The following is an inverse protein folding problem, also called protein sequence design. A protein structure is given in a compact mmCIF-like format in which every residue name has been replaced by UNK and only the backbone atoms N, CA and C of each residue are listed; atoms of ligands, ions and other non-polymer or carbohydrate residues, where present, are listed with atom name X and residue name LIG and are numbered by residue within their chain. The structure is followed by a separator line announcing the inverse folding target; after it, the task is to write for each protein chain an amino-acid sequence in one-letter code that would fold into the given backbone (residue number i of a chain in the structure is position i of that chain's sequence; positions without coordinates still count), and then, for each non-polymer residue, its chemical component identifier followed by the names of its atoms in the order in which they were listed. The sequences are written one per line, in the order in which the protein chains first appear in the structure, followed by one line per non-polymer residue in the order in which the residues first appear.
data_IF_808240149350
#
_entry.id   IF_808240149350
#
_cell.length_a   1.000
_cell.length_b   1.000
_cell.length_c   1.000
_cell.angle_alpha   90.00
_cell.angle_beta   90.00
_cell.angle_gamma   90.00
#
_symmetry.space_group_name_H-M   'P 1'
#
loop_
_entity.id
_entity.type
_entity.pdbx_description
1 polymer ?
#
# COMPACT_ATOMS: atom_id res chain seq x y z
N UNK A 1 -19.10 -14.83 0.81
CA UNK A 1 -17.54 -14.62 -0.08
C UNK A 1 -17.35 -13.26 -1.06
N UNK A 2 -17.69 -13.75 -2.32
CA UNK A 2 -17.58 -12.54 -3.22
C UNK A 2 -18.04 -11.12 -3.00
N UNK A 3 -19.21 -10.64 -1.97
CA UNK A 3 -19.42 -9.66 -1.35
C UNK A 3 -18.62 -9.51 -0.24
N UNK A 4 -18.25 -9.93 0.53
CA UNK A 4 -17.24 -9.80 1.22
C UNK A 4 -15.47 -9.24 0.54
N UNK A 5 -15.16 -9.73 -0.18
CA UNK A 5 -14.16 -9.98 -1.42
C UNK A 5 -14.58 -8.20 -2.34
N UNK A 6 -15.35 -8.35 -2.77
CA UNK A 6 -15.75 -7.00 -3.19
C UNK A 6 -15.92 -5.78 -2.17
N UNK A 7 -16.64 -6.11 -1.59
CA UNK A 7 -15.89 -4.98 -0.29
C UNK A 7 -14.93 -4.45 0.38
N UNK A 8 -14.21 -5.43 0.46
CA UNK A 8 -12.68 -5.13 0.60
C UNK A 8 -11.87 -4.43 -0.61
N UNK A 9 -12.41 -4.41 -1.80
CA UNK A 9 -11.96 -3.93 -2.75
C UNK A 9 -12.12 -2.82 -2.89
N UNK A 10 -13.34 -2.36 -2.66
CA UNK A 10 -14.07 -1.31 -2.16
C UNK A 10 -12.95 0.01 -1.24
N UNK A 11 -13.02 -0.53 -0.02
CA UNK A 11 -12.46 -0.36 0.67
C UNK A 11 -10.65 0.10 0.46
N UNK A 12 -10.55 -0.73 0.19
CA UNK A 12 -8.60 -0.67 -0.27
C UNK A 12 -8.80 0.51 -1.31
N UNK A 13 -9.61 0.29 -2.47
CA UNK A 13 -9.38 1.53 -3.17
C UNK A 13 -9.71 3.04 -2.59
N UNK A 14 -10.34 3.48 -1.78
CA UNK A 14 -11.18 4.74 -0.92
C UNK A 14 -9.91 4.68 -0.15
N UNK A 15 -8.78 3.79 0.38
CA UNK A 15 -7.80 4.54 1.41
C UNK A 15 -6.66 4.34 0.11
N UNK A 16 -6.52 4.17 -1.31
CA UNK A 16 -5.31 4.09 -1.96
C UNK A 16 -5.59 5.51 -2.39
N UNK A 17 -7.17 6.14 -2.85
CA UNK A 17 -7.27 7.48 -3.51
C UNK A 17 -7.05 8.51 -2.22
N UNK A 18 -7.25 7.86 -1.08
CA UNK A 18 -7.10 9.45 0.08
C UNK A 18 -5.14 9.44 -0.04
N UNK A 19 -4.44 8.14 0.23
CA UNK A 19 -3.14 8.32 0.60
C UNK A 19 -2.41 8.71 -0.62
N UNK A 20 -3.00 8.70 -2.37
CA UNK A 20 -2.48 9.41 -3.24
C UNK A 20 -2.59 10.98 -3.04
N UNK A 21 -3.58 11.12 -2.62
CA UNK A 21 -4.45 12.94 -2.09
C UNK A 21 -3.22 13.03 -0.80
N UNK A 22 -2.92 11.97 -0.60
CA UNK A 22 -1.71 12.37 0.83
C UNK A 22 -2.82 12.88 2.11
N UNK A 23 -3.58 12.30 2.35
CA UNK A 23 -4.83 12.43 2.88
C UNK A 23 -5.38 11.31 4.04
N UNK A 24 -5.62 11.39 5.76
CA UNK A 24 -6.39 10.79 5.88
C UNK A 24 -4.48 10.19 7.13
N UNK A 25 -5.04 9.36 7.81
CA UNK A 25 -4.05 8.62 8.63
C UNK A 25 -2.77 7.59 7.76
N UNK A 26 -1.56 8.00 8.12
CA UNK A 26 -0.29 6.99 7.36
C UNK A 26 -0.35 5.75 7.64
N UNK A 27 -0.75 5.19 7.02
CA UNK A 27 -0.79 3.39 6.81
C UNK A 27 0.75 3.16 6.55
N UNK A 28 1.98 3.60 6.97
CA UNK A 28 3.28 2.75 6.58
C UNK A 28 3.73 2.22 8.19
N UNK A 29 4.59 1.52 7.15
CA UNK A 29 5.13 0.48 8.60
C UNK A 29 6.00 1.61 9.48
N UNK A 30 6.86 2.35 8.28
CA UNK A 30 8.19 3.35 9.64
C UNK A 30 7.14 4.70 9.99
N UNK A 31 6.30 4.75 9.63
CA UNK A 31 5.49 5.89 10.56
C UNK A 31 4.76 4.82 11.87
N UNK A 32 4.07 3.89 11.18
CA UNK A 32 3.47 3.77 13.06
C UNK A 32 4.51 2.90 13.79
N UNK A 33 5.45 3.10 13.29
CA UNK A 33 6.89 2.64 14.67
C UNK A 33 7.71 3.34 14.86
N UNK A 34 7.52 4.78 14.25
CA UNK A 34 8.32 6.00 14.41
C UNK A 34 8.08 6.96 15.79
N UNK A 35 8.68 7.18 16.39
CA UNK A 35 8.16 7.95 17.81
C UNK A 35 7.84 9.25 17.45
N UNK A 36 6.87 9.98 17.98
CA UNK A 36 6.48 11.01 17.99
C UNK A 36 7.28 12.26 17.15
N UNK A 37 8.49 12.12 18.19
CA UNK A 37 9.81 13.55 17.54
C UNK A 37 9.78 13.04 16.00
N UNK A 38 9.93 11.64 15.52
CA UNK A 38 10.38 11.52 14.47
C UNK A 38 9.29 11.67 13.39
N UNK A 39 8.10 11.27 13.62
CA UNK A 39 6.34 11.30 13.19
C UNK A 39 5.97 13.05 12.76
N UNK A 40 7.16 14.09 13.55
CA UNK A 40 6.67 15.78 13.11
C UNK A 40 7.86 16.06 12.31
N UNK A 41 9.01 15.23 12.46
CA UNK A 41 10.24 15.88 11.48
C UNK A 41 10.28 15.26 9.86
N UNK A 42 9.68 14.07 9.78
CA UNK A 42 9.47 12.87 9.06
C UNK A 42 8.73 13.50 7.82
N UNK A 43 9.66 13.22 6.57
CA UNK A 43 9.14 13.55 5.08
C UNK A 43 7.86 12.46 4.57
N UNK A 44 6.80 12.93 5.13
CA UNK A 44 5.44 11.56 4.75
C UNK A 44 5.10 11.78 3.42
N UNK A 45 5.42 12.06 2.80
CA UNK A 45 4.81 12.01 1.15
C UNK A 45 5.49 10.85 0.61
N UNK A 46 6.80 10.28 0.46
CA UNK A 46 7.03 8.99 0.04
C UNK A 46 6.34 7.88 0.28
N UNK A 47 6.41 7.73 1.86
CA UNK A 47 5.34 6.92 2.22
C UNK A 47 3.93 6.98 2.47
N UNK A 48 2.99 7.81 2.15
CA UNK A 48 2.01 8.49 1.23
C UNK A 48 1.82 7.63 0.00
N UNK A 49 2.78 8.00 -0.91
CA UNK A 49 2.79 7.01 -2.05
C UNK A 49 2.81 5.64 -2.39
N UNK A 50 3.99 5.00 -1.49
CA UNK A 50 4.07 3.55 -1.09
C UNK A 50 2.95 3.36 -1.06
N UNK A 51 1.89 3.46 0.45
CA UNK A 51 1.14 3.05 0.57
C UNK A 51 -0.27 3.10 -0.31
N UNK A 52 -0.13 4.20 -0.90
CA UNK A 52 -1.18 4.17 -1.87
C UNK A 52 -1.26 2.92 -2.92
N UNK A 53 0.26 3.05 -3.63
CA UNK A 53 0.39 1.78 -4.58
C UNK A 53 -0.02 0.59 -4.07
N UNK A 54 0.45 0.26 -2.45
CA UNK A 54 -0.30 -1.14 -2.15
C UNK A 54 -1.05 -1.66 -1.85
N UNK A 55 -2.16 -0.57 -1.45
CA UNK A 55 -3.71 -0.31 -1.42
C UNK A 55 -4.19 -0.43 -2.78
N UNK A 56 -3.83 0.16 -3.79
CA UNK A 56 -4.33 -0.08 -4.89
C UNK A 56 -4.37 -1.48 -5.47
N UNK A 57 -3.00 -1.97 -5.24
CA UNK A 57 -2.79 -3.36 -5.72
C UNK A 57 -3.26 -4.57 -5.50
N UNK A 58 -3.75 -4.16 -3.51
CA UNK A 58 -4.26 -5.04 -2.77
C UNK A 58 -5.56 -5.08 -3.38
N UNK A 59 -6.24 -3.76 -3.83
CA UNK A 59 -7.80 -3.39 -4.08
C UNK A 59 -7.95 -4.43 -5.17
N UNK A 60 -6.81 -4.56 -6.55
CA UNK A 60 -7.23 -5.36 -7.70
C UNK A 60 -7.19 -6.89 -7.11
N UNK A 61 -6.30 -7.01 -6.03
CA UNK A 61 -6.51 -8.38 -6.03
C UNK A 61 -7.45 -9.04 -5.12
N UNK A 62 -8.30 -8.27 -4.34
CA UNK A 62 -9.49 -8.75 -4.00
C UNK A 62 -10.51 -8.41 -5.21
N UNK A 63 -10.54 -7.41 -5.70
CA UNK A 63 -11.44 -7.57 -6.85
C UNK A 63 -11.34 -8.45 -7.74
N UNK A 64 -10.19 -9.34 -8.38
CA UNK A 64 -9.82 -10.21 -8.91
C UNK A 64 -10.07 -11.30 -8.23
N UNK A 65 -10.25 -11.74 -6.98
CA UNK A 65 -10.61 -12.82 -5.90
C UNK A 65 -12.03 -12.69 -6.50
N UNK A 66 -12.91 -11.86 -6.13
CA UNK A 66 -14.00 -11.51 -6.59
C UNK A 66 -15.03 -11.90 -7.53
N UNK A 67 -14.02 -11.24 -8.58
CA UNK A 67 -14.71 -11.77 -9.87
C UNK A 67 -14.25 -13.02 -10.68
N UNK A 68 -13.56 -14.23 -9.48
CA UNK A 68 -12.96 -15.55 -9.87
C UNK A 68 -12.05 -15.93 -10.85
N UNK A 69 -11.46 -14.42 -11.17
CA UNK A 69 -9.95 -15.04 -12.18
C UNK A 69 -9.26 -15.92 -12.03
N UNK A 70 -8.14 -16.07 -12.75
CA UNK A 70 -7.85 -17.75 -12.61
C UNK A 70 -6.39 -17.04 -11.48
N UNK A 71 -6.09 -18.17 -10.74
CA UNK A 71 -5.09 -17.94 -9.99
C UNK A 71 -3.38 -17.55 -10.09
N UNK A 72 -3.48 -18.13 -11.10
CA UNK A 72 -2.31 -17.92 -11.58
C UNK A 72 -1.71 -16.31 -11.63
N UNK A 73 -2.56 -16.18 -12.30
CA UNK A 73 -2.50 -14.32 -12.36
C UNK A 73 -2.84 -13.77 -11.48
N UNK A 74 -3.72 -13.90 -10.26
CA UNK A 74 -3.70 -13.53 -8.75
C UNK A 74 -2.31 -13.64 -8.66
N UNK A 75 -1.85 -14.66 -8.45
CA UNK A 75 -0.67 -15.23 -7.29
C UNK A 75 0.88 -14.57 -8.12
N UNK A 76 0.91 -13.72 -9.57
CA UNK A 76 1.83 -13.34 -10.62
C UNK A 76 1.32 -11.77 -9.87
N UNK A 77 0.22 -11.18 -9.38
CA UNK A 77 -0.17 -9.59 -9.35
C UNK A 77 0.41 -9.64 -8.02
N UNK A 78 0.08 -10.65 -6.85
CA UNK A 78 0.32 -11.13 -5.65
C UNK A 78 2.20 -10.82 -5.43
N UNK A 79 2.91 -11.65 -6.22
CA UNK A 79 4.37 -11.50 -6.06
C UNK A 79 4.32 -10.12 -6.54
N UNK A 80 4.14 -9.61 -7.83
CA UNK A 80 4.75 -8.24 -8.23
C UNK A 80 4.65 -7.20 -6.96
N UNK A 81 3.20 -7.66 -6.20
CA UNK A 81 3.14 -6.57 -4.90
C UNK A 81 4.54 -6.66 -4.11
N UNK A 82 4.59 -8.35 -3.35
CA UNK A 82 5.79 -8.44 -3.11
C UNK A 82 6.93 -7.81 -2.89
N UNK A 83 7.21 -7.53 -4.31
CA UNK A 83 8.46 -7.40 -5.16
C UNK A 83 8.19 -5.95 -4.53
N UNK A 84 7.43 -5.61 -5.08
CA UNK A 84 7.22 -3.82 -5.23
C UNK A 84 7.64 -2.93 -3.82
N UNK A 85 6.95 -3.84 -2.86
CA UNK A 85 6.78 -3.64 -1.26
C UNK A 85 8.46 -3.54 -0.74
N UNK A 86 8.71 -4.53 -0.93
CA UNK A 86 10.33 -4.66 -0.55
C UNK A 86 11.13 -3.19 -1.76
N UNK A 87 11.26 -3.68 -2.76
CA UNK A 87 11.81 -2.54 -3.28
C UNK A 87 11.63 -0.98 -3.05
N UNK A 88 10.67 -0.65 -2.88
CA UNK A 88 10.16 0.51 -2.27
C UNK A 88 10.46 0.87 -0.91
N UNK A 89 10.06 -0.39 -0.17
CA UNK A 89 11.16 0.10 1.00
C UNK A 89 12.47 0.64 0.65
N UNK A 90 13.00 -0.46 0.61
CA UNK A 90 14.81 -0.38 0.39
C UNK A 90 15.05 1.07 -0.39
N UNK A 91 14.05 1.76 -1.41
CA UNK A 91 14.68 2.58 -2.47
C UNK A 91 13.99 4.18 -1.25
N UNK A 92 13.18 3.80 -0.31
CA UNK A 92 12.71 5.21 0.62
C UNK A 92 13.87 5.05 1.64
N UNK A 93 14.13 3.82 2.00
CA UNK A 93 15.15 4.14 3.59
C UNK A 93 16.56 4.55 3.02
N UNK A 94 17.03 4.21 1.61
CA UNK A 94 18.06 4.55 0.89
C UNK A 94 18.08 6.17 1.40
N UNK A 95 16.91 6.26 0.81
CA UNK A 95 16.12 8.36 0.90
C UNK A 95 16.75 8.53 1.69
N UNK A 96 15.94 8.25 3.23
CA UNK A 96 16.08 8.82 4.09
C UNK A 96 17.61 9.19 4.81
N UNK A 97 18.47 7.74 4.73
CA UNK A 97 19.78 7.98 5.05
C UNK A 97 20.95 8.79 4.77
N UNK A 98 20.90 8.92 3.39
CA UNK A 98 21.32 10.04 2.33
C UNK A 98 21.30 11.59 3.11
N UNK A 99 20.12 11.65 3.41
CA UNK A 99 19.47 13.40 3.94
C UNK A 99 20.11 13.94 5.20
#
# INVERSE_FOLDING_TARGET
MQVITISLAIISFVISFRHFMQKGFLINNVYIYATKEDRETMNKSPYYKQSAVSFLIVGIIFLMLGLNINMYIINLVTLFLMVFAIASAIYISKKYFRQ
#
